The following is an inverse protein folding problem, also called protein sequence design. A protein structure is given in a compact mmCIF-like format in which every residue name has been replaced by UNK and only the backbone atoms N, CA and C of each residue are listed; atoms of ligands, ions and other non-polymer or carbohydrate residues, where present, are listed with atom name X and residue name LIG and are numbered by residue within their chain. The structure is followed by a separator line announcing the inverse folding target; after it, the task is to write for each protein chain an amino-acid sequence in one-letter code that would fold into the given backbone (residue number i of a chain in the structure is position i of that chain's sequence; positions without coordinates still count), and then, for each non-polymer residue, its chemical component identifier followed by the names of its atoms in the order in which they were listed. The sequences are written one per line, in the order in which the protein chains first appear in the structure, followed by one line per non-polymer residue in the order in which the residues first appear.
data_IF_189226692850
#
_entry.id   IF_189226692850
#
_cell.length_a   1.000
_cell.length_b   1.000
_cell.length_c   1.000
_cell.angle_alpha   90.00
_cell.angle_beta   90.00
_cell.angle_gamma   90.00
#
_symmetry.space_group_name_H-M   'P 1'
#
loop_
_entity.id
_entity.type
_entity.pdbx_description
1 polymer ?
#
# COMPACT_ATOMS: atom_id res chain seq x y z
N UNK A 1 -37.86 9.33 7.24
CA UNK A 1 -38.28 8.66 8.31
C UNK A 1 -38.56 7.20 7.03
N UNK A 2 -37.33 6.27 7.06
CA UNK A 2 -36.59 6.04 8.48
C UNK A 2 -36.94 5.31 8.42
N UNK A 3 -36.34 3.75 8.82
CA UNK A 3 -35.29 3.19 8.74
C UNK A 3 -35.33 1.53 8.37
N UNK A 4 -34.90 1.03 8.21
CA UNK A 4 -33.02 0.48 7.65
C UNK A 4 -33.37 -0.46 6.46
N UNK A 5 -32.46 -0.90 5.71
CA UNK A 5 -31.64 -1.94 5.12
C UNK A 5 -30.56 -1.87 4.84
N UNK A 6 -29.74 -3.02 4.52
CA UNK A 6 -28.41 -3.56 4.21
C UNK A 6 -27.92 -3.62 5.79
N UNK A 7 -27.55 -4.71 6.75
CA UNK A 7 -26.24 -5.28 7.22
C UNK A 7 -25.60 -5.90 5.96
N UNK A 8 -24.06 -6.01 6.07
CA UNK A 8 -23.10 -6.60 5.03
C UNK A 8 -22.61 -8.14 5.19
N UNK A 9 -23.04 -8.72 4.89
CA UNK A 9 -21.88 -10.21 5.65
C UNK A 9 -20.80 -10.13 5.02
N UNK A 10 -20.46 -10.14 6.86
CA UNK A 10 -18.97 -10.59 6.78
C UNK A 10 -18.83 -12.21 7.12
N UNK A 11 -17.76 -12.91 6.87
CA UNK A 11 -17.73 -14.37 7.95
C UNK A 11 -19.17 -15.19 7.42
N UNK A 12 -18.79 -15.54 5.87
CA UNK A 12 -19.82 -16.72 5.50
C UNK A 12 -18.06 -17.96 5.92
N UNK A 13 -19.06 -18.80 7.16
CA UNK A 13 -18.42 -20.14 7.99
C UNK A 13 -19.81 -20.61 7.23
N UNK A 14 -18.69 -21.19 5.51
CA UNK A 14 -19.33 -22.69 5.06
C UNK A 14 -19.82 -24.01 6.24
N UNK A 15 -20.40 -24.65 5.48
CA UNK A 15 -20.60 -25.82 6.10
C UNK A 15 -19.59 -26.89 6.45
N UNK A 16 -17.92 -26.57 5.99
CA UNK A 16 -17.18 -27.31 6.03
C UNK A 16 -16.23 -27.01 7.51
N UNK A 17 -16.47 -25.90 7.56
CA UNK A 17 -15.41 -25.20 8.60
C UNK A 17 -14.56 -24.56 8.25
N UNK A 18 -14.83 -24.00 6.62
CA UNK A 18 -13.31 -23.19 5.70
C UNK A 18 -13.41 -21.64 6.52
N UNK A 19 -12.83 -21.23 7.02
CA UNK A 19 -12.53 -19.51 7.01
C UNK A 19 -11.82 -18.71 5.84
N UNK A 20 -12.25 -18.13 5.27
CA UNK A 20 -11.90 -17.00 4.11
C UNK A 20 -11.55 -15.79 4.57
N UNK A 21 -10.02 -15.16 4.21
CA UNK A 21 -10.09 -13.86 4.45
C UNK A 21 -9.37 -13.23 2.73
N UNK A 22 -9.61 -12.07 2.91
CA UNK A 22 -8.72 -11.42 2.01
C UNK A 22 -8.29 -9.93 2.24
N UNK A 23 -6.91 -9.75 1.97
CA UNK A 23 -6.24 -8.64 2.18
C UNK A 23 -5.69 -7.87 0.68
N UNK A 24 -6.43 -6.54 0.84
CA UNK A 24 -6.15 -5.76 -1.02
C UNK A 24 -4.57 -5.20 -1.12
N UNK A 25 -4.84 -5.05 -2.53
CA UNK A 25 -3.39 -4.35 -2.82
C UNK A 25 -3.60 -2.77 -2.13
N UNK A 26 -2.27 -1.95 -2.22
CA UNK A 26 -2.34 -0.37 -1.35
C UNK A 26 -1.81 0.41 -2.40
N UNK A 27 -1.78 1.79 -2.00
CA UNK A 27 -1.58 3.05 -2.60
C UNK A 27 -0.86 3.42 -1.62
N UNK A 28 0.54 3.73 -1.51
CA UNK A 28 1.55 4.64 -1.06
C UNK A 28 1.10 5.79 -1.48
N UNK A 29 -0.22 6.81 -0.36
CA UNK A 29 0.16 8.02 -1.39
C UNK A 29 0.74 9.09 -1.07
N UNK A 30 1.12 9.07 -0.13
CA UNK A 30 2.39 10.50 0.60
C UNK A 30 3.03 9.78 1.48
N UNK A 31 4.46 10.07 1.46
CA UNK A 31 5.48 9.77 2.52
C UNK A 31 6.22 8.46 2.18
N UNK A 32 6.17 7.36 1.16
CA UNK A 32 7.04 6.31 0.81
C UNK A 32 7.94 7.14 0.89
N UNK A 33 9.28 6.59 0.67
CA UNK A 33 9.58 5.59 1.47
C UNK A 33 10.10 5.60 3.28
N UNK A 34 9.73 6.94 3.62
CA UNK A 34 10.20 7.42 4.81
C UNK A 34 9.50 6.41 6.02
N UNK A 35 8.56 5.25 5.97
CA UNK A 35 8.37 4.62 6.98
C UNK A 35 9.26 3.89 7.62
N UNK A 36 10.44 3.22 6.64
CA UNK A 36 11.76 2.94 7.26
C UNK A 36 12.43 3.88 8.33
N UNK A 37 12.38 4.88 8.03
CA UNK A 37 12.76 6.06 8.46
C UNK A 37 12.56 6.57 9.58
N UNK A 38 11.99 6.19 10.48
CA UNK A 38 10.57 6.79 10.91
C UNK A 38 10.29 7.79 10.64
N UNK A 39 9.88 7.91 9.82
CA UNK A 39 8.85 8.88 9.23
C UNK A 39 7.47 8.98 9.53
N UNK A 40 6.52 9.62 8.11
CA UNK A 40 4.61 9.21 8.02
C UNK A 40 4.24 9.46 7.21
N UNK A 41 3.17 8.39 6.57
CA UNK A 41 2.72 8.15 5.47
C UNK A 41 1.27 8.10 5.29
N UNK A 42 0.71 8.57 4.27
CA UNK A 42 -0.83 8.50 4.37
C UNK A 42 -0.67 7.18 2.78
N UNK A 43 -1.41 5.96 3.14
CA UNK A 43 -2.14 5.19 2.34
C UNK A 43 -3.02 4.30 2.25
N UNK A 44 -3.95 4.41 1.41
CA UNK A 44 -5.54 3.73 0.72
C UNK A 44 -5.33 2.10 0.25
N UNK A 45 -6.29 1.41 -0.03
CA UNK A 45 -6.21 -0.22 0.19
C UNK A 45 -7.74 0.10 -1.12
N UNK A 46 -6.88 -0.73 -2.36
CA UNK A 46 -7.43 -1.22 -3.20
C UNK A 46 -8.88 -2.20 -3.84
N UNK A 47 -9.63 -1.90 -4.20
CA UNK A 47 -10.82 -2.86 -3.96
C UNK A 47 -10.73 -3.84 -5.75
N UNK A 48 -9.84 -3.42 -6.44
CA UNK A 48 -9.19 -3.66 -7.84
C UNK A 48 -8.41 -5.29 -7.43
N UNK A 49 -7.58 -5.43 -6.69
CA UNK A 49 -6.53 -6.65 -6.59
C UNK A 49 -6.42 -6.75 -4.80
N UNK A 50 -6.85 -8.30 -4.79
CA UNK A 50 -6.44 -8.51 -3.39
C UNK A 50 -5.72 -9.82 -3.58
N UNK A 51 -5.21 -10.23 -2.62
CA UNK A 51 -4.83 -11.73 -2.24
C UNK A 51 -6.47 -12.09 -1.67
N UNK A 52 -5.83 -13.85 -1.60
CA UNK A 52 -6.95 -14.72 -0.54
C UNK A 52 -6.50 -16.10 -0.30
N UNK A 53 -6.96 -15.70 1.20
CA UNK A 53 -6.53 -16.88 2.08
C UNK A 53 -7.64 -18.04 2.05
N UNK A 54 -7.73 -19.45 2.17
CA UNK A 54 -8.78 -19.81 2.68
C UNK A 54 -7.75 -21.21 3.68
N UNK A 55 -8.59 -21.46 4.71
CA UNK A 55 -7.72 -22.30 6.20
C UNK A 55 -8.95 -22.90 5.79
N UNK A 56 -8.64 -24.25 6.33
CA UNK A 56 -9.64 -25.42 6.52
C UNK A 56 -8.77 -26.40 7.29
N UNK A 57 -9.74 -26.97 8.08
CA UNK A 57 -9.34 -28.31 9.00
C UNK A 57 -9.08 -29.38 8.48
N UNK A 58 -7.75 -30.13 8.13
CA UNK A 58 -7.10 -30.91 8.07
C UNK A 58 -6.62 -31.75 9.05
N UNK A 59 -5.88 -33.15 8.80
CA UNK A 59 -5.58 -33.45 9.67
C UNK A 59 -3.77 -33.24 9.61
N UNK A 60 -3.36 -33.06 8.27
CA UNK A 60 -2.09 -32.67 7.98
C UNK A 60 -1.88 -31.32 7.43
N UNK A 61 -0.78 -30.58 7.72
CA UNK A 61 -0.92 -29.26 7.23
C UNK A 61 -0.32 -29.23 5.53
N UNK A 62 -1.02 -28.33 5.10
CA UNK A 62 -0.90 -28.70 3.66
C UNK A 62 -1.24 -27.22 3.12
N UNK A 63 -0.42 -26.65 2.22
CA UNK A 63 -0.11 -25.61 1.43
C UNK A 63 -0.50 -25.70 -0.09
N UNK A 64 -1.94 -25.46 -0.11
CA UNK A 64 -1.92 -25.79 -1.81
C UNK A 64 -2.53 -23.70 -2.46
N UNK A 65 -1.12 -23.76 -3.50
CA UNK A 65 -1.01 -22.57 -4.13
C UNK A 65 -2.16 -22.25 -4.88
N UNK A 66 -2.79 -21.23 -5.06
CA UNK A 66 -3.28 -20.77 -6.30
C UNK A 66 -3.61 -20.95 -7.85
N UNK A 67 -3.81 -22.02 -8.99
CA UNK A 67 -3.26 -22.77 -9.59
C UNK A 67 -3.10 -21.79 -10.95
N UNK A 68 -3.48 -20.24 -11.03
CA UNK A 68 -2.74 -19.32 -12.13
C UNK A 68 -2.73 -18.20 -11.37
N UNK A 69 -2.66 -17.74 -10.39
CA UNK A 69 -2.00 -16.81 -9.11
C UNK A 69 -0.71 -16.75 -8.38
N UNK A 70 -0.83 -18.09 -7.59
CA UNK A 70 0.26 -18.65 -6.84
C UNK A 70 1.11 -19.25 -7.70
N UNK A 71 1.92 -18.78 -8.62
CA UNK A 71 2.70 -19.65 -9.25
C UNK A 71 3.97 -19.60 -8.77
N UNK A 72 3.60 -21.83 -8.77
CA UNK A 72 5.34 -22.10 -8.24
C UNK A 72 6.24 -22.75 -9.13
N UNK A 73 5.79 -22.35 -10.59
CA UNK A 73 7.05 -22.17 -11.51
C UNK A 73 6.23 -21.75 -12.23
N UNK A 74 8.02 -21.35 -12.67
CA UNK A 74 8.43 -19.49 -13.52
C UNK A 74 9.20 -20.45 -14.66
N UNK A 75 8.85 -19.79 -15.91
CA UNK A 75 9.29 -19.87 -17.50
C UNK A 75 11.12 -19.39 -17.18
N UNK A 76 11.34 -17.87 -16.05
CA UNK A 76 12.30 -17.67 -16.34
C UNK A 76 12.35 -16.41 -14.62
N UNK A 77 13.60 -16.20 -14.24
CA UNK A 77 13.92 -15.38 -12.76
C UNK A 77 12.63 -14.17 -12.96
N UNK A 78 12.27 -13.60 -13.91
CA UNK A 78 11.66 -11.89 -14.39
C UNK A 78 10.00 -12.39 -14.25
N UNK A 79 9.66 -13.37 -14.58
CA UNK A 79 8.34 -13.55 -14.28
C UNK A 79 7.89 -13.82 -12.61
N UNK A 80 8.53 -13.13 -11.73
CA UNK A 80 8.69 -13.31 -10.41
C UNK A 80 8.06 -12.30 -9.80
N UNK A 81 7.49 -11.08 -10.46
CA UNK A 81 7.77 -9.41 -9.84
C UNK A 81 6.33 -9.10 -9.81
N UNK A 82 6.19 -8.82 -8.11
CA UNK A 82 6.07 -7.37 -8.17
C UNK A 82 4.41 -6.74 -8.21
N UNK A 83 3.92 -6.85 -7.00
CA UNK A 83 2.24 -6.29 -6.70
C UNK A 83 2.05 -6.74 -5.35
N UNK A 84 3.16 -6.35 -4.38
CA UNK A 84 2.92 -6.82 -2.92
C UNK A 84 2.07 -7.78 -2.25
N UNK A 85 2.19 -8.92 -3.28
CA UNK A 85 1.05 -9.81 -2.98
C UNK A 85 1.85 -10.65 -1.38
N UNK A 86 2.91 -10.61 -1.40
CA UNK A 86 3.66 -11.52 -0.58
C UNK A 86 3.04 -10.91 1.02
N UNK A 87 2.86 -9.75 1.15
CA UNK A 87 2.24 -8.99 2.55
C UNK A 87 0.91 -9.18 2.46
N UNK A 88 0.18 -9.07 1.30
CA UNK A 88 -1.19 -9.33 1.26
C UNK A 88 -1.76 -10.90 1.73
N UNK A 89 -0.84 -12.04 1.13
CA UNK A 89 -0.97 -13.57 1.71
C UNK A 89 -0.87 -13.50 2.74
N UNK A 90 0.66 -12.76 3.36
CA UNK A 90 0.74 -13.10 5.18
C UNK A 90 -0.52 -12.27 6.02
N UNK A 91 -1.00 -11.29 5.29
CA UNK A 91 -2.27 -10.63 6.40
C UNK A 91 -3.26 -11.59 6.04
N UNK A 92 -3.43 -12.08 4.78
CA UNK A 92 -5.01 -12.65 5.04
C UNK A 92 -4.87 -13.95 5.61
N UNK A 93 -3.65 -14.41 5.32
CA UNK A 93 -3.23 -15.91 6.84
C UNK A 93 -3.47 -15.69 7.72
N UNK A 94 -3.07 -14.40 8.25
CA UNK A 94 -2.67 -13.96 9.93
C UNK A 94 -4.48 -14.06 10.20
N UNK A 95 -5.32 -13.10 9.52
CA UNK A 95 -6.71 -13.41 9.98
C UNK A 95 -7.37 -14.25 9.52
N UNK A 96 -6.97 -15.53 8.69
CA UNK A 96 -7.60 -16.83 8.88
C UNK A 96 -7.27 -17.34 10.51
N UNK A 97 -6.17 -17.49 10.70
CA UNK A 97 -5.62 -18.09 11.94
C UNK A 97 -6.13 -17.17 13.26
N UNK A 98 -6.39 -15.99 13.33
CA UNK A 98 -7.10 -14.99 14.40
C UNK A 98 -8.55 -15.86 14.63
N UNK A 99 -9.00 -15.94 13.48
CA UNK A 99 -10.33 -16.45 13.91
C UNK A 99 -10.44 -17.54 14.17
N UNK A 100 -9.73 -18.71 13.44
CA UNK A 100 -9.37 -20.22 13.38
C UNK A 100 -9.49 -20.44 14.78
N UNK A 101 -8.12 -19.82 15.49
CA UNK A 101 -8.09 -19.93 17.14
C UNK A 101 -9.10 -19.47 17.78
N UNK A 102 -10.00 -17.89 17.66
CA UNK A 102 -10.92 -17.31 18.22
C UNK A 102 -10.15 -16.33 18.88
N UNK A 103 -8.94 -15.69 18.62
CA UNK A 103 -8.12 -15.23 19.41
C UNK A 103 -7.89 -13.53 19.05
N UNK A 104 -8.62 -13.38 17.65
CA UNK A 104 -8.40 -11.78 17.03
C UNK A 104 -8.80 -10.73 18.33
N UNK A 105 -9.79 -10.94 19.08
CA UNK A 105 -9.83 -10.12 20.13
C UNK A 105 -8.54 -10.28 21.33
N UNK A 106 -8.12 -10.77 21.62
CA UNK A 106 -6.86 -10.63 22.26
C UNK A 106 -5.23 -10.48 21.59
N UNK A 107 -5.31 -9.90 20.11
CA UNK A 107 -4.31 -9.63 19.37
C UNK A 107 -5.14 -8.17 18.97
N UNK A 108 -4.24 -7.02 19.65
CA UNK A 108 -4.88 -5.69 19.38
C UNK A 108 -4.69 -5.22 17.57
N UNK A 109 -5.12 -4.24 17.04
CA UNK A 109 -4.54 -4.37 16.11
C UNK A 109 -3.50 -3.66 15.31
N UNK A 110 -3.18 -2.75 16.23
CA UNK A 110 -1.98 -2.21 16.01
C UNK A 110 -0.74 -2.93 16.12
N UNK A 111 -0.57 -4.02 16.30
CA UNK A 111 0.48 -5.26 16.77
C UNK A 111 0.18 -5.91 15.41
N UNK A 112 -0.87 -6.25 14.91
CA UNK A 112 -0.76 -7.30 13.49
C UNK A 112 0.05 -6.44 12.80
N UNK A 113 0.39 -5.50 12.08
CA UNK A 113 1.08 -5.08 11.08
C UNK A 113 2.83 -5.82 11.72
N UNK A 114 3.25 -5.88 12.94
CA UNK A 114 4.79 -6.09 13.15
C UNK A 114 4.24 -8.16 13.56
N UNK A 115 3.34 -8.27 13.46
CA UNK A 115 3.61 -10.08 13.06
C UNK A 115 3.90 -10.35 12.28
N UNK A 116 3.05 -9.55 11.10
CA UNK A 116 2.98 -9.80 9.40
C UNK A 116 4.53 -9.17 8.63
N UNK A 117 5.05 -8.45 9.39
CA UNK A 117 6.17 -8.12 9.03
C UNK A 117 7.36 -8.91 9.66
N UNK A 118 7.66 -9.89 11.04
CA UNK A 118 8.27 -10.32 11.80
C UNK A 118 8.24 -11.98 10.92
N UNK A 119 7.02 -12.43 10.24
CA UNK A 119 7.07 -13.66 9.47
C UNK A 119 7.32 -13.68 7.93
N UNK A 120 7.77 -12.19 8.10
CA UNK A 120 8.38 -12.04 6.20
C UNK A 120 9.90 -11.94 6.71
N UNK A 121 10.62 -11.45 7.95
CA UNK A 121 11.77 -11.10 8.39
C UNK A 121 12.68 -12.30 8.69
N UNK A 122 11.58 -13.64 8.82
CA UNK A 122 12.20 -15.08 8.96
C UNK A 122 12.55 -15.65 7.67
N UNK A 123 12.01 -15.02 6.66
CA UNK A 123 12.63 -15.20 5.21
C UNK A 123 13.40 -14.24 4.47
N UNK A 124 14.02 -13.51 5.62
CA UNK A 124 15.00 -12.49 4.74
C UNK A 124 14.18 -11.72 4.30
N UNK A 125 13.38 -10.94 3.82
CA UNK A 125 12.55 -9.76 3.13
C UNK A 125 13.25 -8.93 4.13
N UNK A 126 13.28 -7.76 3.36
CA UNK A 126 13.54 -6.69 3.85
C UNK A 126 12.62 -5.50 3.76
N UNK A 127 11.62 -5.62 3.92
CA UNK A 127 10.69 -4.26 4.22
C UNK A 127 9.91 -3.48 4.97
N UNK A 128 9.37 -2.16 5.08
CA UNK A 128 8.53 -1.45 5.66
C UNK A 128 7.26 -1.97 6.16
N UNK A 129 6.80 -1.13 7.20
CA UNK A 129 5.20 -1.43 7.94
C UNK A 129 3.97 -0.34 7.22
N UNK A 130 3.92 0.05 6.77
CA UNK A 130 3.11 1.12 5.55
C UNK A 130 2.46 -0.01 5.12
N UNK A 131 2.84 -0.84 4.37
CA UNK A 131 1.91 -1.86 3.73
C UNK A 131 1.09 -2.76 4.57
N UNK A 132 1.56 -3.23 5.54
CA UNK A 132 1.08 -4.10 6.22
C UNK A 132 0.27 -3.67 7.45
N UNK A 133 0.54 -1.93 7.60
CA UNK A 133 -0.61 -1.41 8.69
C UNK A 133 -1.66 -1.09 7.74
N UNK A 134 -1.60 -0.69 5.88
CA UNK A 134 -2.82 -0.46 5.13
C UNK A 134 -3.56 -1.75 4.86
N UNK A 135 -2.93 -3.09 4.63
CA UNK A 135 -3.59 -4.20 4.81
C UNK A 135 -4.50 -4.94 5.98
N UNK A 136 -3.83 -4.46 6.92
CA UNK A 136 -4.80 -4.50 8.33
C UNK A 136 -6.01 -3.59 8.26
N UNK A 137 -5.36 -2.35 7.95
CA UNK A 137 -7.17 -1.43 8.24
C UNK A 137 -7.82 -1.54 7.45
N UNK A 138 -7.41 -1.61 5.95
CA UNK A 138 -8.48 -1.03 4.91
C UNK A 138 -8.31 0.16 4.54
N UNK A 139 -9.65 1.19 3.65
CA UNK A 139 -9.52 1.97 3.92
C UNK A 139 -8.45 3.52 3.71
N UNK A 140 -8.41 4.43 4.07
CA UNK A 140 -7.24 5.66 3.99
C UNK A 140 -7.35 5.95 5.66
N UNK A 141 -5.52 5.37 5.67
CA UNK A 141 -4.74 5.55 6.82
C UNK A 141 -3.54 6.68 6.78
N UNK A 142 -3.79 7.81 7.74
CA UNK A 142 -2.47 8.30 8.26
C UNK A 142 -1.56 7.18 9.43
N UNK A 143 -0.13 7.02 8.98
CA UNK A 143 0.50 6.70 9.84
C UNK A 143 1.67 7.18 10.25
N UNK A 144 1.95 7.37 11.50
CA UNK A 144 3.16 7.68 12.34
C UNK A 144 4.08 6.94 12.53
N UNK A 145 5.47 6.69 12.16
CA UNK A 145 6.49 5.75 12.65
C UNK A 145 7.57 6.23 13.35
N UNK A 146 7.27 7.90 13.68
CA UNK A 146 8.68 8.43 14.47
C UNK A 146 8.85 7.65 15.65
N UNK A 147 10.22 7.75 15.52
CA UNK A 147 10.94 7.20 17.15
C UNK A 147 10.50 6.75 17.92
N UNK A 148 9.80 8.00 18.95
CA UNK A 148 9.47 8.05 20.11
C UNK A 148 8.27 7.16 20.11
N UNK A 149 7.13 7.22 19.02
CA UNK A 149 6.14 6.36 19.06
C UNK A 149 6.72 4.68 19.13
N UNK A 150 7.43 4.30 18.56
CA UNK A 150 7.74 2.98 17.93
C UNK A 150 8.41 2.39 19.01
N UNK A 151 9.61 3.19 20.12
CA UNK A 151 10.27 3.17 21.43
C UNK A 151 9.34 2.84 22.56
N UNK A 152 8.42 3.41 22.63
CA UNK A 152 7.41 3.60 23.54
C UNK A 152 6.20 2.40 23.85
N UNK A 153 5.69 2.14 22.40
CA UNK A 153 4.53 1.27 22.26
C UNK A 153 4.75 0.00 21.23
N UNK A 154 5.99 0.04 20.40
CA UNK A 154 6.32 -0.97 19.99
C UNK A 154 5.81 -0.79 18.66
N UNK A 155 4.89 0.23 18.12
CA UNK A 155 4.40 0.54 16.95
C UNK A 155 4.48 1.51 16.72
N UNK A 156 3.36 2.10 15.52
CA UNK A 156 3.32 3.18 14.97
C UNK A 156 1.93 4.13 15.89
N UNK A 157 1.44 5.09 15.02
CA UNK A 157 0.50 5.78 15.17
C UNK A 157 -0.58 5.83 14.36
N UNK A 158 -0.91 4.95 13.75
CA UNK A 158 -2.35 4.43 12.70
C UNK A 158 -3.56 5.15 13.20
N UNK A 159 -3.71 6.26 12.24
CA UNK A 159 -5.18 6.91 12.23
C UNK A 159 -5.69 6.55 10.76
N UNK A 160 -6.86 6.17 11.22
CA UNK A 160 -7.91 6.10 9.79
C UNK A 160 -8.42 7.11 9.63
N UNK A 161 -9.04 7.38 8.23
CA UNK A 161 -9.42 8.49 8.00
C UNK A 161 -10.69 8.36 7.05
N UNK A 162 -11.39 9.40 6.68
CA UNK A 162 -12.33 9.40 5.50
C UNK A 162 -12.33 8.94 4.36
N UNK A 163 -12.73 7.79 3.24
CA UNK A 163 -12.53 7.26 2.46
C UNK A 163 -13.05 8.44 1.31
N UNK A 164 -13.85 9.20 1.79
CA UNK A 164 -14.36 10.31 0.78
C UNK A 164 -14.07 11.91 0.70
N UNK A 165 -12.70 12.11 1.17
CA UNK A 165 -11.60 12.60 1.25
C UNK A 165 -10.92 12.42 0.09
N UNK A 166 -10.63 11.46 -0.34
CA UNK A 166 -9.82 11.38 -1.95
C UNK A 166 -10.80 11.82 -3.02
N UNK A 167 -9.98 12.40 -4.15
CA UNK A 167 -10.37 12.78 -5.23
C UNK A 167 -10.10 11.39 -6.00
N UNK A 168 -11.00 11.23 -7.20
CA UNK A 168 -10.89 10.31 -8.29
C UNK A 168 -9.53 10.53 -8.40
N UNK A 169 -8.90 9.08 -8.20
CA UNK A 169 -7.77 8.43 -8.58
C UNK A 169 -7.56 7.45 -9.67
N UNK A 170 -6.68 7.41 -10.26
CA UNK A 170 -5.83 6.26 -11.06
C UNK A 170 -4.96 5.69 -11.42
N UNK A 171 -4.90 4.31 -11.48
CA UNK A 171 -3.91 3.54 -11.43
C UNK A 171 -3.27 3.11 -12.58
N UNK A 172 -1.94 3.76 -12.80
CA UNK A 172 -1.29 3.37 -14.73
C UNK A 172 -0.13 2.24 -13.90
N UNK A 173 -0.23 0.65 -14.50
CA UNK A 173 1.00 0.15 -14.67
C UNK A 173 0.94 -0.69 -16.19
N UNK A 174 2.43 -1.38 -15.92
CA UNK A 174 2.64 -2.44 -17.16
C UNK A 174 1.94 -3.40 -16.99
N UNK A 175 1.78 -4.52 -17.87
CA UNK A 175 1.40 -5.39 -17.58
C UNK A 175 2.50 -6.56 -17.32
N UNK A 176 3.36 -6.51 -18.62
CA UNK A 176 4.67 -7.01 -18.43
C UNK A 176 5.94 -6.25 -17.58
N UNK A 177 6.07 -6.00 -16.25
CA UNK A 177 6.79 -5.03 -15.49
C UNK A 177 8.74 -5.57 -15.85
N UNK A 178 9.24 -5.25 -16.66
CA UNK A 178 10.37 -5.24 -17.07
C UNK A 178 11.45 -4.96 -15.78
N UNK A 179 12.01 -5.60 -15.20
CA UNK A 179 12.86 -5.95 -14.57
C UNK A 179 14.05 -4.75 -14.04
N UNK A 180 13.67 -3.41 -14.70
CA UNK A 180 14.25 -2.52 -14.50
C UNK A 180 14.66 -1.47 -13.17
N UNK A 181 14.15 -2.67 -11.55
CA UNK A 181 14.06 -1.82 -10.32
C UNK A 181 15.27 -2.80 -9.79
N UNK A 182 15.98 -3.81 -10.35
CA UNK A 182 17.00 -4.67 -9.31
C UNK A 182 18.00 -4.23 -9.19
N UNK A 183 18.23 -2.89 -9.35
CA UNK A 183 19.84 -1.87 -8.50
C UNK A 183 19.64 -2.20 -7.33
N UNK A 184 20.61 -2.26 -6.51
CA UNK A 184 20.49 -2.27 -4.99
C UNK A 184 20.83 -0.70 -4.84
N UNK A 185 19.23 -0.60 -3.73
CA UNK A 185 19.61 1.14 -3.51
C UNK A 185 20.66 0.80 -2.46
N UNK A 186 21.47 1.76 -2.40
CA UNK A 186 22.39 2.40 -1.24
C UNK A 186 21.60 2.87 -0.28
N UNK A 187 20.40 3.85 0.05
CA UNK A 187 19.79 4.74 0.56
C UNK A 187 19.99 4.41 2.27
N UNK A 188 19.53 2.85 2.22
CA UNK A 188 19.89 2.51 3.58
C UNK A 188 21.08 2.76 4.01
N UNK A 189 21.96 2.14 3.44
CA UNK A 189 23.53 2.79 4.09
C UNK A 189 23.93 3.57 4.14
N UNK A 190 23.61 4.32 3.22
CA UNK A 190 24.00 6.60 3.21
C UNK A 190 23.08 6.88 4.55
N UNK A 191 21.67 6.61 4.28
CA UNK A 191 21.20 7.05 5.38
C UNK A 191 22.21 6.62 7.18
N UNK A 192 22.66 5.18 7.08
CA UNK A 192 23.32 4.72 8.46
C UNK A 192 24.82 5.52 8.51
N UNK A 193 25.29 6.08 7.63
CA UNK A 193 26.43 6.70 7.49
C UNK A 193 26.09 8.15 7.64
N UNK A 194 25.52 8.51 7.57
CA UNK A 194 25.03 10.38 8.40
C UNK A 194 24.91 11.16 6.79
N UNK A 195 24.46 10.41 5.44
CA UNK A 195 24.23 11.34 4.61
C UNK A 195 22.74 12.86 4.52
N UNK A 196 23.75 14.08 4.62
CA UNK A 196 22.98 15.33 4.95
C UNK A 196 21.95 14.74 4.22
N UNK A 197 22.09 14.94 2.72
CA UNK A 197 21.21 15.03 1.36
C UNK A 197 20.13 13.81 1.38
N UNK A 198 20.28 12.42 2.00
CA UNK A 198 19.27 11.40 2.32
C UNK A 198 18.49 11.68 3.71
N UNK A 199 19.13 12.32 4.74
CA UNK A 199 18.59 12.44 5.58
C UNK A 199 17.34 13.47 6.07
N UNK A 200 18.08 14.45 5.40
CA UNK A 200 17.24 15.81 4.75
C UNK A 200 15.97 15.65 4.08
N UNK A 201 16.29 14.91 2.93
CA UNK A 201 15.30 14.51 1.61
C UNK A 201 13.95 13.55 2.59
N UNK A 202 14.59 12.47 3.51
CA UNK A 202 13.59 11.96 4.32
C UNK A 202 12.63 12.36 5.29
N UNK A 203 13.49 13.31 5.55
CA UNK A 203 12.52 14.02 6.74
C UNK A 203 11.83 14.83 5.82
N UNK A 204 11.91 15.86 4.72
CA UNK A 204 10.55 15.67 3.82
C UNK A 204 10.15 15.35 3.69
N UNK A 205 9.96 13.79 3.15
CA UNK A 205 9.22 13.24 2.35
C UNK A 205 7.94 12.55 3.85
N UNK A 206 8.84 12.68 5.16
CA UNK A 206 7.88 12.91 6.36
C UNK A 206 6.95 13.70 6.52
N UNK A 207 6.98 15.12 5.96
CA UNK A 207 6.77 16.27 6.62
C UNK A 207 5.56 16.32 5.39
N UNK A 208 5.60 15.91 4.05
CA UNK A 208 4.72 15.57 3.04
C UNK A 208 3.50 15.23 3.63
N UNK A 209 3.75 14.43 3.95
CA UNK A 209 2.44 13.45 4.84
C UNK A 209 1.89 13.92 5.81
N UNK A 210 2.65 14.88 6.89
CA UNK A 210 1.42 15.87 7.63
C UNK A 210 1.06 16.88 7.01
N UNK A 211 1.47 17.14 5.79
CA UNK A 211 1.34 17.94 5.24
C UNK A 211 -0.55 17.86 4.51
N UNK A 212 0.02 16.77 3.83
CA UNK A 212 -0.94 15.75 3.41
C UNK A 212 -2.19 15.39 3.91
N UNK A 213 -1.97 14.87 5.20
CA UNK A 213 -3.15 15.17 5.74
C UNK A 213 -3.72 16.02 5.81
N UNK A 214 -3.78 17.46 6.20
CA UNK A 214 -4.01 18.59 6.50
C UNK A 214 -4.83 19.17 4.80
N UNK A 215 -4.29 18.57 3.96
CA UNK A 215 -4.32 19.40 2.77
C UNK A 215 -5.57 18.15 2.32
N UNK A 216 -6.13 16.84 2.26
CA UNK A 216 -7.01 15.94 2.65
C UNK A 216 -8.29 16.19 3.54
N UNK A 217 -7.95 16.91 4.61
CA UNK A 217 -8.71 16.80 5.33
C UNK A 217 -9.36 18.47 5.23
N UNK A 218 -9.04 19.32 4.36
CA UNK A 218 -9.40 20.27 3.95
C UNK A 218 -10.08 20.32 2.29
N UNK A 219 -9.97 19.66 1.74
CA UNK A 219 -9.87 19.27 0.60
C UNK A 219 -9.26 20.50 -0.69
N UNK A 220 -7.89 20.83 -0.43
CA UNK A 220 -7.04 21.57 -0.87
C UNK A 220 -6.38 20.21 -1.68
N UNK A 221 -7.01 19.86 -3.20
CA UNK A 221 -7.03 18.90 -3.85
C UNK A 221 -5.36 19.54 -4.42
N UNK A 222 -5.15 21.08 -5.02
CA UNK A 222 -4.30 21.78 -5.85
C UNK A 222 -2.79 21.60 -5.03
N UNK A 223 -2.62 21.31 -3.63
CA UNK A 223 -1.39 20.64 -2.66
C UNK A 223 -1.44 19.95 -2.71
N UNK A 224 -2.74 18.74 -2.47
CA UNK A 224 -1.98 17.32 -2.82
C UNK A 224 -1.41 17.24 -4.42
N UNK A 225 -1.98 18.06 -5.37
CA UNK A 225 -0.76 17.46 -6.43
C UNK A 225 -0.29 17.93 -6.42
N UNK A 226 0.44 19.01 -5.80
CA UNK A 226 2.07 19.56 -5.35
C UNK A 226 2.90 18.48 -4.90
N UNK A 227 2.30 17.89 -3.77
CA UNK A 227 2.62 17.15 -2.87
C UNK A 227 3.16 15.62 -2.90
N UNK A 228 2.43 15.21 -4.17
CA UNK A 228 2.32 14.15 -5.17
C UNK A 228 3.63 14.00 -5.95
N UNK A 229 3.66 15.28 -6.39
CA UNK A 229 4.37 15.37 -7.37
C UNK A 229 6.07 15.71 -6.64
N UNK A 230 6.27 16.36 -5.46
CA UNK A 230 7.41 16.00 -4.86
C UNK A 230 8.00 15.35 -4.09
N UNK A 231 6.79 14.24 -3.47
CA UNK A 231 7.41 13.25 -3.42
C UNK A 231 8.23 12.58 -4.04
N UNK A 232 7.31 12.46 -5.08
CA UNK A 232 8.32 11.17 -6.31
C UNK A 232 9.77 12.04 -7.01
N UNK A 233 9.54 13.53 -6.93
CA UNK A 233 11.21 14.49 -7.02
C UNK A 233 11.95 13.98 -6.06
N UNK A 234 11.42 13.85 -5.21
CA UNK A 234 12.59 13.65 -3.72
C UNK A 234 12.87 11.63 -3.85
N UNK A 235 12.04 11.22 -4.14
CA UNK A 235 12.08 9.94 -4.38
C UNK A 235 13.15 9.77 -5.66
N UNK A 236 13.06 10.63 -6.59
CA UNK A 236 13.91 10.15 -8.18
C UNK A 236 15.55 11.09 -7.50
N UNK A 237 15.56 11.83 -7.29
CA UNK A 237 16.88 12.54 -6.28
C UNK A 237 17.37 11.98 -5.64
N UNK A 238 16.82 11.19 -4.54
CA UNK A 238 17.41 10.38 -3.65
C UNK A 238 18.12 8.98 -4.49
N UNK A 239 17.25 8.48 -4.79
CA UNK A 239 17.63 6.98 -5.56
C UNK A 239 18.54 6.87 -6.63
N UNK A 240 18.03 8.02 -7.76
CA UNK A 240 18.52 8.18 -9.14
C UNK A 240 17.89 7.35 -9.96
N UNK A 241 17.91 7.57 -11.39
CA UNK A 241 17.44 7.12 -12.65
C UNK A 241 17.60 5.93 -12.67
N UNK A 242 19.03 5.21 -12.41
CA UNK A 242 18.85 3.62 -13.22
C UNK A 242 18.45 2.85 -11.60
N UNK A 243 17.89 3.21 -10.51
CA UNK A 243 17.50 2.62 -9.58
C UNK A 243 15.97 2.39 -9.77
N UNK A 244 15.85 3.51 -10.04
CA UNK A 244 13.89 3.66 -10.16
C UNK A 244 13.61 2.86 -11.56
N UNK A 245 14.64 3.26 -12.88
CA UNK A 245 14.26 2.19 -14.04
C UNK A 245 13.34 3.16 -14.79
N UNK A 246 14.29 3.05 -16.17
CA UNK A 246 13.22 4.39 -17.15
C UNK A 246 12.06 3.85 -16.87
N UNK A 247 11.66 2.27 -17.35
CA UNK A 247 9.72 2.24 -17.57
C UNK A 247 8.89 2.68 -16.58
N UNK A 248 9.51 2.50 -15.16
CA UNK A 248 8.82 3.41 -13.97
C UNK A 248 8.84 4.92 -13.96
N UNK A 249 9.77 5.59 -14.71
CA UNK A 249 10.00 6.53 -14.65
C UNK A 249 9.12 7.07 -15.68
N UNK A 250 9.28 6.50 -16.92
CA UNK A 250 7.97 6.91 -17.77
C UNK A 250 6.76 6.90 -17.92
N UNK A 251 6.06 5.71 -16.81
CA UNK A 251 4.77 6.15 -16.46
C UNK A 251 4.00 7.19 -15.58
N UNK A 252 4.97 7.82 -14.82
CA UNK A 252 5.01 8.81 -13.89
C UNK A 252 5.18 10.09 -15.10
N UNK A 253 5.98 10.33 -16.37
CA UNK A 253 6.12 11.47 -17.02
C UNK A 253 4.75 11.28 -17.71
N UNK A 254 4.22 10.42 -18.53
CA UNK A 254 3.24 10.33 -19.24
C UNK A 254 2.22 10.81 -18.27
N UNK A 255 1.87 10.71 -17.18
CA UNK A 255 0.69 11.18 -16.37
C UNK A 255 1.27 12.79 -16.18
N UNK A 256 2.47 13.27 -15.90
CA UNK A 256 2.84 14.86 -15.88
C UNK A 256 2.63 15.51 -17.39
N UNK A 257 2.92 14.77 -18.43
CA UNK A 257 2.88 15.52 -19.77
C UNK A 257 1.35 16.23 -20.24
N UNK A 258 0.36 15.28 -19.40
CA UNK A 258 -1.43 15.98 -19.41
C UNK A 258 -2.11 16.84 -18.05
N UNK A 259 -0.65 16.97 -17.73
CA UNK A 259 -0.95 18.11 -16.18
C UNK A 259 -1.75 17.17 -14.77
N UNK A 260 -1.72 16.35 -15.20
CA UNK A 260 -2.09 15.33 -13.87
C UNK A 260 -0.94 15.21 -12.93
N UNK A 261 -0.99 15.15 -11.35
CA UNK A 261 -0.06 14.53 -10.70
C UNK A 261 0.52 13.25 -11.01
N UNK A 262 1.52 12.80 -10.32
CA UNK A 262 1.63 11.33 -10.44
C UNK A 262 3.04 11.02 -9.95
N UNK A 263 3.13 9.96 -9.05
CA UNK A 263 3.82 9.13 -7.83
C UNK A 263 3.79 7.53 -7.83
N UNK A 264 4.88 6.83 -7.73
CA UNK A 264 4.54 5.36 -7.15
C UNK A 264 3.96 5.21 -6.60
N UNK A 265 3.48 3.92 -6.28
CA UNK A 265 2.22 3.48 -5.17
C UNK A 265 3.21 2.96 -4.20
N UNK A 266 4.29 2.22 -4.51
CA UNK A 266 5.29 1.55 -4.05
C UNK A 266 7.07 1.73 -4.29
N UNK A 267 7.06 0.53 -4.15
CA UNK A 267 8.77 0.35 -4.95
C UNK A 267 8.85 0.66 -6.56
N UNK A 268 8.16 0.19 -7.04
CA UNK A 268 8.14 0.60 -8.70
C UNK A 268 6.42 -0.45 -9.36
N UNK A 269 6.67 -0.55 -10.30
CA UNK A 269 5.94 -1.59 -10.98
C UNK A 269 4.63 -0.40 -11.43
N UNK A 270 3.91 0.02 -10.72
CA UNK A 270 2.81 0.72 -10.39
C UNK A 270 2.38 2.31 -10.06
N UNK A 271 1.79 3.43 -10.51
CA UNK A 271 1.83 4.55 -10.64
C UNK A 271 0.17 5.00 -10.13
N UNK A 272 0.05 5.91 -9.19
CA UNK A 272 -1.09 6.77 -8.87
C UNK A 272 -0.93 7.59 -9.57
N UNK A 273 -2.34 8.32 -10.45
CA UNK A 273 -2.30 9.56 -10.97
C UNK A 273 -3.42 10.22 -10.32
N UNK A 274 -3.58 11.58 -10.15
CA UNK A 274 -4.61 12.26 -9.97
C UNK A 274 -4.89 13.72 -10.96
N UNK A 275 -5.70 13.68 -11.31
CA UNK A 275 -6.42 14.68 -12.61
C UNK A 275 -7.05 15.74 -11.79
N UNK A 276 -6.40 17.25 -11.75
CA UNK A 276 -7.03 17.73 -10.84
C UNK A 276 -8.14 18.92 -11.63
N UNK A 277 -8.00 18.82 -13.60
CA UNK A 277 -9.31 18.94 -14.58
C UNK A 277 -9.73 18.12 -14.73
N UNK A 278 -10.01 17.09 -13.94
CA UNK A 278 -10.94 15.75 -14.02
C UNK A 278 -11.10 15.59 -15.50
N UNK A 279 -12.50 15.09 -15.74
CA UNK A 279 -12.60 14.07 -16.87
C UNK A 279 -11.91 14.67 -18.37
N UNK A 280 -11.72 15.49 -18.46
CA UNK A 280 -11.17 16.17 -19.72
C UNK A 280 -9.61 15.68 -20.18
N UNK A 281 -9.08 15.81 -18.64
CA UNK A 281 -7.56 15.33 -18.67
C UNK A 281 -7.39 13.68 -18.17
N UNK A 282 -8.50 13.33 -17.99
CA UNK A 282 -8.50 11.65 -17.43
C UNK A 282 -8.47 11.51 -18.93
N UNK A 283 -9.76 11.75 -19.89
CA UNK A 283 -9.51 11.06 -21.09
C UNK A 283 -8.06 11.30 -22.06
N UNK A 284 -7.07 12.66 -21.79
CA UNK A 284 -5.78 12.88 -22.09
C UNK A 284 -4.78 12.03 -21.95
N UNK A 285 -5.10 11.37 -20.52
CA UNK A 285 -4.24 10.56 -19.73
C UNK A 285 -4.38 9.33 -20.62
N UNK A 286 -5.52 8.45 -20.62
CA UNK A 286 -5.53 7.05 -20.86
C UNK A 286 -5.15 7.08 -22.36
N UNK A 287 -5.60 8.38 -23.28
CA UNK A 287 -4.63 8.63 -24.76
C UNK A 287 -3.25 8.57 -24.65
N UNK A 288 -2.94 9.30 -23.60
CA UNK A 288 -1.02 8.97 -23.61
C UNK A 288 -0.69 7.84 -23.15
N UNK A 289 -1.67 7.34 -21.81
CA UNK A 289 -1.13 5.93 -21.62
C UNK A 289 -1.29 4.61 -22.72
N UNK A 290 -1.91 5.00 -23.64
CA UNK A 290 -2.31 3.90 -24.71
C UNK A 290 -1.19 4.35 -25.55
N UNK A 291 -0.91 5.14 -25.76
CA UNK A 291 0.47 5.42 -27.12
C UNK A 291 1.49 5.11 -26.11
N UNK A 292 1.75 5.01 -25.08
CA UNK A 292 3.32 4.55 -24.40
C UNK A 292 3.15 3.14 -23.62
N UNK A 293 2.03 2.28 -24.31
CA UNK A 293 1.94 0.97 -24.12
C UNK A 293 1.50 0.69 -22.35
N UNK A 294 1.03 2.06 -21.84
CA UNK A 294 0.40 1.54 -20.21
C UNK A 294 -0.91 1.16 -20.28
N UNK A 295 -1.34 0.53 -19.23
CA UNK A 295 -2.70 0.24 -18.86
C UNK A 295 -3.39 1.24 -17.72
N UNK A 296 -4.34 1.53 -17.53
CA UNK A 296 -5.35 2.18 -16.79
C UNK A 296 -6.53 2.13 -16.36
N UNK A 297 -6.54 2.34 -14.92
CA UNK A 297 -8.23 2.24 -14.74
C UNK A 297 -8.27 3.22 -14.10
N UNK A 298 -9.70 3.33 -13.34
CA UNK A 298 -9.55 4.10 -12.30
C UNK A 298 -9.80 3.30 -10.90
N UNK A 299 -9.31 3.87 -10.02
CA UNK A 299 -9.05 3.18 -8.12
C UNK A 299 -10.17 2.96 -7.50
N UNK A 300 -10.88 2.16 -7.33
CA UNK A 300 -12.15 1.63 -6.55
C UNK A 300 -11.19 1.50 -4.95
N UNK A 301 -11.60 2.71 -4.06
CA UNK A 301 -11.14 2.19 -2.74
C UNK A 301 -11.44 1.82 -1.80
N UNK A 302 -10.99 0.33 -1.40
CA UNK A 302 -11.93 -0.01 0.01
C UNK A 302 -11.98 0.50 1.45
N UNK A 303 -13.62 0.51 1.93
CA UNK A 303 -13.99 1.11 2.91
C UNK A 303 -12.65 0.19 4.28
N UNK A 304 -12.95 0.47 5.25
CA UNK A 304 -12.23 -0.04 6.75
C UNK A 304 -12.28 -1.32 7.19
N UNK A 305 -11.41 -2.43 6.59
CA UNK A 305 -11.22 -3.33 6.81
C UNK A 305 -11.45 -3.40 8.73
N UNK A 306 -11.70 -2.45 9.57
CA UNK A 306 -11.83 -2.81 11.00
C UNK A 306 -12.81 -3.30 11.31
N UNK A 307 -13.57 -4.34 11.94
CA UNK A 307 -14.88 -5.04 12.85
C UNK A 307 -14.54 -4.07 14.17
N UNK A 308 -15.56 -3.94 14.98
CA UNK A 308 -16.30 -3.74 16.35
C UNK A 308 -15.47 -4.30 17.27
N UNK A 309 -14.93 -5.40 16.96
CA UNK A 309 -13.85 -6.04 18.13
C UNK A 309 -12.59 -5.05 17.83
N UNK A 310 -12.12 -4.84 16.64
CA UNK A 310 -10.79 -3.99 15.86
C UNK A 310 -10.88 -2.54 16.49
N UNK A 311 -12.33 -2.14 16.50
CA UNK A 311 -12.59 -0.73 16.87
C UNK A 311 -12.50 -0.40 18.50
N UNK A 312 -12.84 -1.66 19.19
CA UNK A 312 -13.11 -1.37 20.72
C UNK A 312 -11.47 -1.77 21.15
N UNK A 313 -10.92 -2.27 20.73
CA UNK A 313 -9.25 -3.12 21.06
C UNK A 313 -8.41 -1.55 20.39
N UNK A 314 -8.32 -0.71 20.04
CA UNK A 314 -8.25 0.39 19.26
C UNK A 314 -8.05 1.21 20.86
N UNK A 315 -6.88 1.47 20.74
CA UNK A 315 -6.47 2.51 22.17
C UNK A 315 -6.94 3.73 22.16
N UNK A 316 -7.87 4.64 23.11
CA UNK A 316 -7.68 5.76 23.44
C UNK A 316 -6.47 6.55 23.70
#
# INVERSE_FOLDING_TARGET
MDQNMNSTKEGLISGSGAIQHKAYARVGLLGNPSDVYFGKTISFSLANFWASVTLEPSPHLIINPHPIHDLVQFDSLDHLAGLSGSSAIVCAALSCLLDFYKVRHLIKVEVRPNLILSAEKELGIVAGLQDRVAQVYGGLVHMDFSKENMDKLGHGIYTPMDISLLPPLHLIYAENPSDSGKVHSTIRQRWLNGDELVISSMKEVADIAAEGKSAILKKNYQKLAELMNRNFDLRRCMFGDECLGALNIEMVEVARRVGAASKFTGSGGAVVAFCPEGPPQVKRLEDECRKAGFSIQAIQVVPSCLNDVDLKTLSK
#
